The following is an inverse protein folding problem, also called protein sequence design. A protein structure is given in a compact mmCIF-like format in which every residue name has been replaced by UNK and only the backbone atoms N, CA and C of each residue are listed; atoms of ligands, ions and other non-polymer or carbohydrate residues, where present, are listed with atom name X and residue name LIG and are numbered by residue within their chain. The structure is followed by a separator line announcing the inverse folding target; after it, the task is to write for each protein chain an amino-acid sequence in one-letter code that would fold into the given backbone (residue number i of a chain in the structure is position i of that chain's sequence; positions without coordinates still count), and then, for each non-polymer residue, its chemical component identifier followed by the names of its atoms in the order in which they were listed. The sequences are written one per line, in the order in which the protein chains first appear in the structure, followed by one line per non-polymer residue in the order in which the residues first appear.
data_IF_047018973351
#
_entry.id   IF_047018973351
#
_cell.length_a   1.000
_cell.length_b   1.000
_cell.length_c   1.000
_cell.angle_alpha   90.00
_cell.angle_beta   90.00
_cell.angle_gamma   90.00
#
_symmetry.space_group_name_H-M   'P 1'
#
loop_
_entity.id
_entity.type
_entity.pdbx_description
1 polymer ?
#
# COMPACT_ATOMS: atom_id res chain seq x y z
N UNK A 1 -5.12 -13.69 9.18
CA UNK A 1 -5.41 -12.29 8.27
C UNK A 1 -4.14 -12.31 7.20
N UNK A 2 -4.49 -12.83 5.88
CA UNK A 2 -3.36 -12.91 4.89
C UNK A 2 -3.23 -11.48 4.42
N UNK A 3 -2.16 -11.30 3.19
CA UNK A 3 -1.82 -9.86 2.98
C UNK A 3 -2.99 -9.80 1.99
N UNK A 4 -3.99 -10.36 1.04
CA UNK A 4 -4.92 -9.90 0.28
C UNK A 4 -6.24 -9.60 1.51
N UNK A 5 -6.31 -10.49 2.34
CA UNK A 5 -7.39 -9.94 3.34
C UNK A 5 -7.18 -8.59 3.95
N UNK A 6 -5.85 -8.36 4.32
CA UNK A 6 -5.43 -6.72 4.92
C UNK A 6 -5.60 -5.49 4.23
N UNK A 7 -5.12 -5.99 2.42
CA UNK A 7 -5.13 -4.93 1.58
C UNK A 7 -6.49 -4.57 1.17
N UNK A 8 -7.36 -5.86 1.23
CA UNK A 8 -8.71 -5.39 1.00
C UNK A 8 -9.60 -4.54 1.59
N UNK A 9 -9.46 -5.23 3.22
CA UNK A 9 -9.94 -3.79 4.43
C UNK A 9 -8.82 -2.40 4.25
N UNK A 10 -8.05 -2.65 4.10
CA UNK A 10 -7.26 -1.21 4.02
C UNK A 10 -7.38 -0.53 2.80
N UNK A 11 -8.29 -1.17 1.76
CA UNK A 11 -8.99 -0.33 0.65
C UNK A 11 -10.49 -0.16 0.98
N UNK A 12 -10.74 -0.37 1.71
CA UNK A 12 -12.22 0.16 1.85
C UNK A 12 -12.47 0.93 3.26
N UNK A 13 -11.50 1.38 3.95
CA UNK A 13 -10.99 2.09 5.59
C UNK A 13 -10.81 3.65 5.15
N UNK A 14 -11.53 4.56 6.33
CA UNK A 14 -10.88 6.02 5.81
C UNK A 14 -9.21 6.37 6.47
N UNK A 15 -9.47 5.26 7.63
CA UNK A 15 -7.67 5.67 8.23
C UNK A 15 -7.12 4.49 7.90
N UNK A 16 -5.98 4.75 8.81
CA UNK A 16 -5.16 3.69 8.54
C UNK A 16 -3.95 4.38 9.81
N UNK A 17 -3.57 3.17 10.23
CA UNK A 17 -2.72 3.12 11.61
C UNK A 17 -0.99 2.62 11.14
N UNK A 18 -0.64 3.22 12.11
CA UNK A 18 1.40 3.17 11.92
C UNK A 18 1.68 1.30 11.32
N UNK A 19 1.41 1.03 11.83
CA UNK A 19 1.18 -0.72 11.37
C UNK A 19 0.86 -0.90 9.91
N UNK A 20 -0.50 -0.30 9.25
CA UNK A 20 -0.22 -0.17 8.16
C UNK A 20 0.99 0.23 7.16
N UNK A 21 1.20 1.60 7.85
CA UNK A 21 2.28 2.17 7.45
C UNK A 21 3.25 1.19 7.12
N UNK A 22 4.00 0.96 8.14
CA UNK A 22 5.40 -0.15 7.84
C UNK A 22 4.43 -1.65 7.31
N UNK A 23 3.51 -1.90 7.54
CA UNK A 23 3.15 -3.50 6.61
C UNK A 23 3.13 -2.72 5.26
N UNK A 24 2.60 -1.85 4.62
CA UNK A 24 2.28 -1.48 3.39
C UNK A 24 4.07 -0.87 2.68
N UNK A 25 5.06 -0.53 3.39
CA UNK A 25 6.10 0.08 2.94
C UNK A 25 7.23 -1.73 3.28
N UNK A 26 6.87 -2.67 3.95
CA UNK A 26 7.29 -3.90 3.91
C UNK A 26 7.18 -4.79 2.50
N UNK A 27 5.49 -4.28 1.95
CA UNK A 27 5.78 -5.26 1.17
C UNK A 27 5.93 -4.71 0.05
N UNK A 28 5.82 -3.72 -0.38
CA UNK A 28 5.76 -2.64 -1.46
C UNK A 28 7.85 -3.02 -1.65
N UNK A 29 9.17 -2.90 -0.93
CA UNK A 29 10.33 -3.12 -0.52
C UNK A 29 10.23 -4.54 -0.99
N UNK A 30 9.28 -4.92 -0.89
CA UNK A 30 10.09 -6.91 -1.01
C UNK A 30 9.28 -6.80 -2.46
N UNK A 31 8.67 -6.53 -3.03
CA UNK A 31 8.26 -6.41 -4.81
C UNK A 31 9.02 -5.84 -5.93
N UNK A 32 10.31 -5.15 -4.95
CA UNK A 32 11.03 -4.60 -5.77
C UNK A 32 11.10 -2.69 -5.77
N UNK A 33 9.87 -2.13 -5.03
CA UNK A 33 10.30 -0.37 -4.58
C UNK A 33 10.96 -0.80 -3.36
N UNK A 34 12.34 -0.93 -3.93
CA UNK A 34 13.48 -1.10 -1.90
C UNK A 34 14.07 0.32 -1.47
N UNK A 35 13.19 1.50 -1.86
CA UNK A 35 13.13 2.54 -1.11
C UNK A 35 11.75 3.74 -0.83
N UNK A 36 10.90 2.23 -0.78
CA UNK A 36 9.32 2.91 -1.00
C UNK A 36 9.55 3.48 0.87
N UNK A 37 8.76 4.48 1.35
CA UNK A 37 8.55 4.99 2.22
C UNK A 37 7.21 5.21 2.54
N UNK A 38 6.28 4.85 3.73
CA UNK A 38 5.08 5.23 4.02
C UNK A 38 4.87 6.19 5.26
N UNK A 39 4.47 7.29 5.21
CA UNK A 39 4.33 8.28 6.09
C UNK A 39 2.85 9.18 6.18
N UNK A 40 2.64 8.80 7.16
CA UNK A 40 1.18 9.58 7.52
C UNK A 40 0.44 9.38 6.60
N UNK A 41 0.32 7.79 6.23
CA UNK A 41 -0.85 7.13 5.19
C UNK A 41 -0.58 7.54 3.68
N UNK A 42 0.84 8.11 3.49
CA UNK A 42 0.83 8.40 2.37
C UNK A 42 2.48 7.44 1.63
N UNK A 43 2.06 7.24 0.53
CA UNK A 43 3.55 5.99 -0.16
C UNK A 43 4.24 7.17 -0.77
N UNK A 44 5.35 6.92 -1.16
CA UNK A 44 6.24 7.90 -1.55
C UNK A 44 7.25 6.34 -2.02
N UNK A 45 6.81 6.62 -3.53
CA UNK A 45 7.80 5.84 -4.40
C UNK A 45 8.95 6.14 -5.11
N UNK A 46 10.08 5.84 -5.00
CA UNK A 46 11.20 6.60 -6.01
C UNK A 46 11.21 6.40 -7.53
N UNK A 47 11.43 7.63 -8.00
CA UNK A 47 10.96 7.27 -9.55
C UNK A 47 9.25 7.76 -9.79
N UNK A 48 8.46 7.58 -9.27
CA UNK A 48 7.40 7.92 -9.01
C UNK A 48 7.12 9.61 -9.28
N UNK A 49 6.36 10.03 -9.69
CA UNK A 49 6.08 11.34 -9.78
C UNK A 49 5.72 12.10 -8.89
N UNK A 50 4.14 11.58 -8.09
CA UNK A 50 3.00 12.43 -6.88
C UNK A 50 2.73 11.12 -5.86
N UNK A 51 2.88 11.13 -4.67
CA UNK A 51 2.91 10.07 -4.10
C UNK A 51 1.51 9.85 -3.58
N UNK A 52 0.88 8.92 -3.39
CA UNK A 52 -0.30 8.19 -3.36
C UNK A 52 -0.96 8.18 -2.19
N UNK A 53 -1.90 8.05 -1.62
CA UNK A 53 -2.37 7.48 -0.08
C UNK A 53 -2.32 5.68 -0.39
N UNK A 54 -2.00 5.52 1.08
CA UNK A 54 -2.03 4.27 1.60
C UNK A 54 -3.32 3.28 0.93
N UNK A 55 -4.36 3.99 0.69
CA UNK A 55 -5.76 3.52 0.95
C UNK A 55 -5.61 2.85 -0.89
N UNK A 56 -5.39 4.36 -1.45
CA UNK A 56 -5.22 4.45 -2.92
C UNK A 56 -4.71 2.96 -3.86
N UNK A 57 -3.18 2.92 -3.07
CA UNK A 57 -1.98 2.28 -3.40
C UNK A 57 -2.93 0.71 -3.02
N UNK A 58 -3.70 0.62 -1.87
CA UNK A 58 -4.34 -0.68 -1.60
C UNK A 58 -5.08 -1.13 -2.47
N UNK A 59 -5.92 -0.54 -3.43
CA UNK A 59 -7.16 -0.45 -3.98
C UNK A 59 -6.29 -0.44 -5.39
N UNK A 60 -5.30 0.12 -5.70
CA UNK A 60 -4.93 -0.09 -6.98
C UNK A 60 -4.31 -1.72 -6.91
N UNK A 61 -3.35 -2.20 -5.65
CA UNK A 61 -2.97 -3.89 -5.46
C UNK A 61 -3.96 -4.46 -5.95
N UNK A 62 -5.47 -4.31 -5.14
CA UNK A 62 -6.61 -5.31 -5.34
C UNK A 62 -6.77 -5.33 -6.64
N UNK A 63 -7.30 -4.09 -7.27
CA UNK A 63 -7.58 -4.25 -8.74
C UNK A 63 -6.78 -4.59 -9.72
N UNK A 64 -5.81 -4.56 -9.65
CA UNK A 64 -4.94 -5.22 -10.34
C UNK A 64 -4.55 -6.51 -10.06
N UNK A 65 -4.69 -7.35 -9.12
CA UNK A 65 -4.71 -8.34 -8.68
C UNK A 65 -5.80 -9.51 -9.33
N UNK A 66 -6.87 -8.72 -9.80
CA UNK A 66 -8.37 -9.44 -9.82
C UNK A 66 -8.34 -9.27 -11.66
N UNK A 67 -6.96 -10.13 -12.17
CA UNK A 67 -7.02 -10.10 -13.79
C UNK A 67 -7.51 -11.66 -13.48
N UNK A 68 -8.65 -11.39 -13.55
CA UNK A 68 -9.73 -12.96 -14.27
C UNK A 68 -9.25 -12.93 -15.52
#
# INVERSE_FOLDING_TARGET
MTIAEWLEQLAGDSLSTERDSLQMESILRRVGFNKARVTCGMVYLDGAGEPASIHAVAQAIVNKGGVR
#
